data_IF_931415172337
#
_entry.id   IF_931415172337
#
_cell.length_a   1.000
_cell.length_b   1.000
_cell.length_c   1.000
_cell.angle_alpha   90.00
_cell.angle_beta   90.00
_cell.angle_gamma   90.00
#
_symmetry.space_group_name_H-M   'P 1'
#
loop_
_entity.id
_entity.type
_entity.pdbx_description
1 polymer ?
#
# COMPACT_ATOMS: atom_id res chain seq x y z
N UNK A 1 -30.50 -4.51 76.58
CA UNK A 1 -31.12 -4.94 75.39
C UNK A 1 -31.27 -3.79 74.57
N UNK A 2 -30.07 -2.62 74.03
CA UNK A 2 -28.78 -3.36 73.33
C UNK A 2 -29.44 -3.87 72.03
N UNK A 3 -29.22 -3.40 71.50
CA UNK A 3 -28.02 -3.05 70.07
C UNK A 3 -27.41 -3.93 69.49
N UNK A 4 -28.02 -5.46 69.50
CA UNK A 4 -27.14 -6.71 69.05
C UNK A 4 -27.99 -6.79 67.52
N UNK A 5 -29.05 -6.33 67.20
CA UNK A 5 -29.72 -7.02 65.81
C UNK A 5 -29.00 -6.36 64.54
N UNK A 6 -28.46 -4.86 64.98
CA UNK A 6 -28.01 -3.82 63.60
C UNK A 6 -26.59 -4.33 62.99
N UNK A 7 -25.79 -4.84 64.33
CA UNK A 7 -24.81 -4.74 63.72
C UNK A 7 -24.53 -5.81 63.18
N UNK A 8 -24.79 -6.85 63.02
CA UNK A 8 -24.49 -7.96 61.81
C UNK A 8 -25.22 -8.03 60.48
N UNK A 9 -25.83 -7.09 60.18
CA UNK A 9 -25.58 -7.20 58.40
C UNK A 9 -24.78 -5.75 57.90
N UNK A 10 -24.02 -5.46 58.46
CA UNK A 10 -23.08 -4.22 58.14
C UNK A 10 -21.54 -5.42 58.29
N UNK A 11 -21.16 -5.92 59.16
CA UNK A 11 -19.77 -6.44 58.76
C UNK A 11 -19.51 -7.61 57.99
N UNK A 12 -20.63 -7.79 56.85
CA UNK A 12 -20.20 -8.89 55.73
C UNK A 12 -19.37 -8.09 54.49
N UNK A 13 -19.61 -6.97 54.41
CA UNK A 13 -19.33 -6.21 53.18
C UNK A 13 -17.94 -5.75 53.17
N UNK A 14 -17.32 -5.24 54.20
CA UNK A 14 -15.95 -5.06 54.48
C UNK A 14 -14.95 -6.18 54.37
N UNK A 15 -14.89 -7.68 54.26
CA UNK A 15 -14.01 -8.39 54.19
C UNK A 15 -13.05 -9.08 53.09
N UNK A 16 -13.50 -8.34 51.18
CA UNK A 16 -12.46 -8.22 50.13
C UNK A 16 -11.92 -6.83 49.91
N UNK A 17 -11.37 -6.08 51.20
CA UNK A 17 -10.53 -5.50 50.52
C UNK A 17 -9.73 -5.24 51.92
N UNK A 18 -8.67 -5.84 51.47
CA UNK A 18 -7.13 -5.12 51.97
C UNK A 18 -6.29 -6.63 52.55
N UNK A 19 -5.27 -6.63 51.55
CA UNK A 19 -4.37 -7.67 51.80
C UNK A 19 -3.01 -7.48 50.60
N UNK A 20 -2.36 -7.20 50.39
CA UNK A 20 -1.23 -7.07 51.63
C UNK A 20 -0.34 -5.60 51.05
N UNK A 21 0.19 -5.27 52.36
CA UNK A 21 1.36 -4.26 52.29
C UNK A 21 2.48 -5.10 51.92
N UNK A 22 3.37 -5.90 51.52
CA UNK A 22 3.99 -6.48 51.72
C UNK A 22 5.30 -6.23 50.41
N UNK A 23 6.84 -5.67 51.20
CA UNK A 23 7.88 -5.27 50.83
C UNK A 23 8.49 -6.02 49.57
N UNK A 24 8.49 -4.85 48.70
CA UNK A 24 8.73 -5.49 46.98
C UNK A 24 10.02 -6.11 47.22
N UNK A 25 10.20 -7.42 47.33
CA UNK A 25 10.98 -8.26 46.86
C UNK A 25 11.39 -8.11 44.89
N UNK A 26 12.01 -7.24 44.39
CA UNK A 26 12.22 -7.47 42.97
C UNK A 26 12.85 -8.34 42.19
N UNK A 27 12.09 -9.36 42.34
CA UNK A 27 12.17 -10.22 41.58
C UNK A 27 13.33 -9.91 39.95
N UNK A 28 13.75 -10.54 39.64
CA UNK A 28 14.48 -10.37 38.26
C UNK A 28 13.56 -10.96 37.31
N UNK A 29 12.54 -9.86 36.89
CA UNK A 29 11.52 -10.03 35.83
C UNK A 29 12.41 -10.63 34.36
N UNK A 30 12.77 -11.59 33.88
CA UNK A 30 13.27 -12.07 32.91
C UNK A 30 13.03 -11.35 31.96
N UNK A 31 14.07 -10.53 31.16
CA UNK A 31 13.71 -9.54 30.01
C UNK A 31 12.49 -10.51 29.08
N UNK A 32 11.39 -10.19 28.72
CA UNK A 32 10.32 -11.10 28.11
C UNK A 32 10.57 -10.77 26.61
N UNK A 33 11.80 -11.16 25.94
CA UNK A 33 11.79 -10.90 24.28
C UNK A 33 10.77 -10.73 23.85
N UNK A 34 9.57 -11.62 23.67
CA UNK A 34 8.53 -11.23 23.05
C UNK A 34 8.06 -10.12 22.92
N UNK A 35 8.22 -9.07 24.05
CA UNK A 35 7.53 -7.62 24.22
C UNK A 35 7.52 -6.81 23.15
N UNK A 36 8.99 -6.95 22.23
CA UNK A 36 9.93 -6.40 21.07
C UNK A 36 9.54 -7.28 19.78
N UNK A 37 9.40 -8.65 19.67
CA UNK A 37 9.23 -9.60 18.67
C UNK A 37 7.62 -9.24 18.09
N UNK A 38 6.84 -9.16 18.88
CA UNK A 38 5.42 -8.59 18.65
C UNK A 38 4.96 -8.06 17.56
N UNK A 39 5.85 -6.35 17.65
CA UNK A 39 5.49 -5.29 17.07
C UNK A 39 6.37 -5.19 15.99
N UNK A 40 7.83 -5.87 15.97
CA UNK A 40 8.50 -5.86 14.71
C UNK A 40 7.88 -6.71 13.89
N UNK A 41 7.27 -7.93 13.78
CA UNK A 41 6.37 -9.07 13.31
C UNK A 41 5.53 -8.06 13.15
N UNK A 42 4.24 -7.55 13.87
CA UNK A 42 3.43 -6.85 12.59
C UNK A 42 3.88 -5.52 12.02
N UNK A 43 4.74 -4.97 11.94
CA UNK A 43 5.62 -3.93 11.37
C UNK A 43 5.58 -4.81 9.91
N UNK A 44 6.56 -6.05 10.40
CA UNK A 44 6.93 -6.83 9.03
C UNK A 44 6.01 -7.18 7.93
N UNK A 45 5.23 -7.37 8.64
CA UNK A 45 3.45 -7.66 7.96
C UNK A 45 2.96 -6.59 7.14
N UNK A 46 2.93 -5.85 8.13
CA UNK A 46 2.16 -4.61 7.27
C UNK A 46 2.79 -4.50 6.48
N UNK A 47 4.27 -3.65 6.08
CA UNK A 47 5.12 -3.83 5.27
C UNK A 47 5.12 -4.40 3.68
N UNK A 48 5.26 -6.00 4.12
CA UNK A 48 5.21 -6.52 3.23
C UNK A 48 3.20 -6.67 2.75
N UNK A 49 2.72 -6.08 3.41
CA UNK A 49 1.06 -6.52 2.81
C UNK A 49 1.37 -4.96 2.19
N UNK A 50 1.78 -4.02 1.95
CA UNK A 50 2.07 -2.70 1.73
C UNK A 50 2.30 -2.65 0.27
N UNK A 51 3.39 -3.41 0.15
CA UNK A 51 4.31 -3.54 -1.34
C UNK A 51 3.44 -4.05 -1.61
N UNK A 52 3.67 -5.63 -1.55
CA UNK A 52 2.15 -6.57 -2.00
C UNK A 52 0.83 -5.68 -2.52
N UNK A 53 0.51 -5.42 -1.81
CA UNK A 53 -0.79 -4.91 -2.18
C UNK A 53 -0.50 -3.64 -3.77
N UNK A 54 0.49 -2.68 -3.25
CA UNK A 54 1.20 -1.44 -3.94
C UNK A 54 1.05 -2.67 -5.59
N UNK A 55 2.40 -3.64 -5.38
CA UNK A 55 2.49 -4.09 -6.82
C UNK A 55 1.41 -4.58 -7.78
N UNK A 56 -0.07 -5.31 -6.76
CA UNK A 56 -0.65 -5.94 -7.54
C UNK A 56 -1.94 -4.99 -7.90
N UNK A 57 -2.16 -4.22 -6.64
CA UNK A 57 -3.35 -3.07 -7.00
C UNK A 57 -3.25 -2.02 -8.20
N UNK A 58 -2.00 -1.39 -7.98
CA UNK A 58 -1.58 -0.23 -8.53
C UNK A 58 -1.61 -0.50 -9.97
N UNK A 59 -0.71 -1.92 -10.36
CA UNK A 59 -0.76 -1.55 -12.29
C UNK A 59 -1.90 -1.38 -13.02
N UNK A 60 -3.17 -2.37 -12.22
CA UNK A 60 -4.00 -2.08 -13.18
C UNK A 60 -4.90 -1.04 -13.22
N UNK A 61 -4.60 -0.04 -11.64
CA UNK A 61 -5.18 1.21 -11.20
C UNK A 61 -5.00 1.80 -12.20
N UNK A 62 -3.45 2.30 -12.71
CA UNK A 62 -2.78 3.31 -13.04
C UNK A 62 -2.61 2.97 -14.64
N UNK A 63 -2.78 2.01 -14.72
CA UNK A 63 -2.56 1.28 -16.42
C UNK A 63 -3.85 0.99 -17.01
N UNK A 64 -4.00 1.60 -18.42
CA UNK A 64 -5.07 1.44 -18.94
C UNK A 64 -4.66 0.73 -20.53
N UNK A 65 -4.94 -0.30 -20.96
CA UNK A 65 -5.09 -0.84 -21.85
C UNK A 65 -6.28 -0.73 -22.86
N UNK A 66 -6.33 0.36 -24.12
CA UNK A 66 -7.24 0.12 -24.45
C UNK A 66 -7.12 -0.68 -25.91
N UNK A 67 -7.55 -1.54 -26.47
CA UNK A 67 -7.56 -1.71 -27.86
C UNK A 67 -8.04 -0.66 -29.34
N UNK A 68 -6.73 -0.86 -30.10
CA UNK A 68 -6.67 0.14 -30.54
C UNK A 68 -7.69 -0.33 -31.81
N UNK A 69 -8.28 0.53 -33.05
CA UNK A 69 -9.35 0.03 -34.06
C UNK A 69 -8.41 -0.04 -35.48
N UNK A 70 -6.82 -0.38 -35.05
CA UNK A 70 -5.85 -1.20 -35.89
C UNK A 70 -4.94 -1.74 -35.25
N UNK A 71 -4.65 -3.41 -35.97
CA UNK A 71 -3.44 -3.68 -35.37
C UNK A 71 -1.88 -3.20 -35.31
N UNK A 72 -1.84 -1.72 -35.06
CA UNK A 72 -0.41 -1.10 -34.74
C UNK A 72 0.82 -1.74 -34.35
N UNK A 73 1.82 -1.60 -35.04
CA UNK A 73 3.17 -2.47 -34.36
C UNK A 73 4.11 -1.52 -34.59
N UNK A 74 4.76 -0.54 -33.09
CA UNK A 74 5.52 0.25 -33.10
C UNK A 74 6.56 -0.60 -33.37
N UNK A 75 6.91 -1.92 -32.86
CA UNK A 75 8.41 -3.11 -33.48
C UNK A 75 8.60 -2.41 -34.86
N UNK A 76 7.59 -2.83 -35.62
CA UNK A 76 7.66 -3.09 -37.24
C UNK A 76 8.40 -1.62 -37.76
N UNK A 77 7.28 -0.48 -37.08
CA UNK A 77 7.58 0.25 -37.46
C UNK A 77 8.94 0.78 -37.38
N UNK A 78 9.58 0.97 -36.02
CA UNK A 78 10.89 1.26 -35.67
C UNK A 78 11.83 0.85 -36.78
N UNK A 79 11.73 -0.43 -37.21
CA UNK A 79 12.91 -0.75 -37.91
C UNK A 79 12.97 -0.43 -39.43
N UNK A 80 11.67 0.11 -39.57
CA UNK A 80 10.86 0.18 -41.40
C UNK A 80 11.19 1.90 -41.24
N UNK A 81 11.69 2.85 -40.29
CA UNK A 81 11.82 4.27 -40.93
C UNK A 81 12.91 4.76 -40.27
N UNK A 82 13.56 5.81 -40.88
CA UNK A 82 14.96 6.69 -40.81
C UNK A 82 15.64 6.89 -39.80
N UNK A 83 14.41 7.84 -39.07
CA UNK A 83 14.24 8.71 -37.98
C UNK A 83 14.09 8.14 -36.89
N UNK A 84 13.31 6.85 -36.98
CA UNK A 84 12.81 6.43 -35.73
C UNK A 84 11.97 6.91 -35.26
N UNK A 85 11.58 7.29 -33.77
CA UNK A 85 10.63 7.77 -33.45
C UNK A 85 10.14 9.10 -33.76
N UNK A 86 11.22 10.14 -34.12
CA UNK A 86 10.89 11.44 -34.92
C UNK A 86 10.22 11.40 -36.18
N UNK A 87 10.05 10.22 -36.92
CA UNK A 87 9.56 9.72 -37.89
C UNK A 87 7.66 9.94 -37.98
N UNK A 88 7.37 10.15 -36.79
CA UNK A 88 6.04 10.18 -36.38
C UNK A 88 5.99 11.21 -35.37
N UNK A 89 6.80 11.10 -34.63
CA UNK A 89 6.69 11.86 -32.81
C UNK A 89 7.86 13.30 -33.15
N UNK A 90 7.39 14.08 -33.82
CA UNK A 90 8.92 15.06 -33.83
C UNK A 90 7.86 16.45 -32.93
N UNK A 91 8.86 17.28 -32.61
CA UNK A 91 8.42 19.08 -32.31
C UNK A 91 8.23 19.67 -33.59
N UNK A 92 7.05 20.23 -33.53
CA UNK A 92 6.79 21.46 -34.99
C UNK A 92 7.95 22.20 -34.49
N UNK A 93 7.96 23.42 -35.41
CA UNK A 93 8.22 24.51 -35.82
C UNK A 93 8.77 25.75 -34.41
N UNK A 94 7.45 25.50 -34.08
CA UNK A 94 6.88 26.36 -32.79
C UNK A 94 6.74 26.08 -31.52
N UNK A 95 8.17 24.40 -31.41
CA UNK A 95 8.26 23.73 -30.24
C UNK A 95 7.01 22.91 -29.82
N UNK A 96 6.13 22.61 -30.36
CA UNK A 96 4.90 22.04 -29.67
C UNK A 96 5.68 20.59 -30.01
N UNK A 97 4.71 19.63 -29.28
CA UNK A 97 4.84 18.17 -29.64
C UNK A 97 3.78 17.93 -30.87
N UNK A 98 4.27 17.00 -31.38
CA UNK A 98 3.13 16.42 -32.69
C UNK A 98 2.31 15.52 -31.78
N UNK A 99 2.18 15.42 -30.74
CA UNK A 99 1.16 14.10 -30.15
C UNK A 99 1.25 12.66 -30.97
N UNK A 100 0.07 12.15 -30.78
CA UNK A 100 -0.76 11.43 -32.02
C UNK A 100 -0.27 11.42 -33.28
N UNK A 101 0.15 10.45 -33.98
CA UNK A 101 0.46 10.79 -35.42
C UNK A 101 -1.50 11.09 -36.23
N UNK A 102 -1.25 11.86 -36.84
CA UNK A 102 -2.43 11.97 -37.71
C UNK A 102 -2.52 10.91 -38.90
N UNK A 103 -3.79 10.74 -39.38
CA UNK A 103 -3.63 9.59 -40.75
C UNK A 103 -3.22 9.76 -41.92
N UNK A 104 -2.34 11.45 -42.04
CA UNK A 104 -1.87 12.02 -43.38
C UNK A 104 -0.18 11.56 -43.04
N UNK A 105 0.37 10.95 -41.81
CA UNK A 105 1.58 10.45 -41.52
C UNK A 105 1.64 8.86 -41.51
N UNK A 106 0.62 8.49 -41.69
CA UNK A 106 0.35 6.87 -42.09
C UNK A 106 0.11 7.08 -44.24
N UNK A 107 -0.39 7.57 -44.46
CA UNK A 107 -0.64 7.82 -45.70
C UNK A 107 0.87 8.25 -46.80
N UNK A 108 1.87 8.87 -45.94
CA UNK A 108 3.13 9.32 -46.73
C UNK A 108 3.61 7.96 -47.21
N UNK A 109 3.75 6.73 -46.18
CA UNK A 109 4.14 5.34 -46.73
C UNK A 109 3.25 4.38 -47.20
N UNK A 110 1.95 5.00 -46.97
CA UNK A 110 1.16 3.62 -46.93
C UNK A 110 -0.11 4.13 -48.62
N UNK A 111 0.44 5.26 -49.36
CA UNK A 111 -0.73 5.95 -50.56
C UNK A 111 -0.84 4.85 -51.44
N UNK A 112 0.57 3.97 -51.46
CA UNK A 112 0.51 2.95 -52.96
C UNK A 112 1.01 1.94 -52.47
N UNK A 113 0.48 1.80 -51.38
CA UNK A 113 0.56 0.09 -51.12
C UNK A 113 0.03 -1.15 -50.85
#
# INVERSE_FOLDING_TARGET
>A
MSTEEKEQAVAEDEQEKGGDEQAAEVTPVKPTTWRFLIPIAAFAVGFVSHFALGWVILPPLLYCEKEQPIDFSHKIHQDAVDEGCESCHYFRDDGTFSGIPKLENCAECHEEA
#
